data_IF_031813251407
#
_entry.id   IF_031813251407
#
_cell.length_a   1.000
_cell.length_b   1.000
_cell.length_c   1.000
_cell.angle_alpha   90.00
_cell.angle_beta   90.00
_cell.angle_gamma   90.00
#
_symmetry.space_group_name_H-M   'P 1'
#
loop_
_entity.id
_entity.type
_entity.pdbx_description
1 polymer ?
#
# COMPACT_ATOMS: atom_id res chain seq x y z
N UNK A 1 27.53 -12.98 10.31
CA UNK A 1 26.48 -11.53 10.10
C UNK A 1 25.68 -11.95 8.35
N UNK A 2 24.99 -12.57 8.37
CA UNK A 2 24.74 -12.58 7.03
C UNK A 2 24.40 -11.86 6.55
N UNK A 3 24.49 -11.47 5.11
CA UNK A 3 24.54 -10.52 4.32
C UNK A 3 23.27 -10.93 3.33
N UNK A 4 22.12 -10.10 3.75
CA UNK A 4 21.14 -9.83 3.47
C UNK A 4 21.17 -9.61 1.70
N UNK A 5 21.11 -10.29 0.43
CA UNK A 5 20.61 -9.63 -0.31
C UNK A 5 19.28 -8.96 -0.53
N UNK A 6 19.26 -7.39 -1.42
CA UNK A 6 18.45 -6.58 -1.71
C UNK A 6 17.18 -7.55 -1.72
N UNK A 7 17.24 -8.91 -2.57
CA UNK A 7 15.95 -9.53 -3.55
C UNK A 7 15.21 -10.52 -2.01
N UNK A 8 16.57 -10.86 -1.22
CA UNK A 8 15.96 -11.75 0.24
C UNK A 8 15.03 -10.68 1.11
N UNK A 9 15.83 -9.27 1.33
CA UNK A 9 14.77 -8.10 2.26
C UNK A 9 13.83 -7.98 1.53
N UNK A 10 13.28 -7.49 0.23
CA UNK A 10 12.15 -7.68 -0.36
C UNK A 10 11.10 -8.67 -0.13
N UNK A 11 11.83 -9.79 -0.32
CA UNK A 11 11.01 -10.55 0.12
C UNK A 11 10.33 -10.49 1.19
N UNK A 12 11.22 -10.72 2.32
CA UNK A 12 10.60 -10.71 3.81
C UNK A 12 10.05 -9.92 3.88
N UNK A 13 9.76 -8.61 3.29
CA UNK A 13 8.94 -7.35 3.84
C UNK A 13 7.62 -7.54 2.92
N UNK A 14 7.82 -8.08 1.77
CA UNK A 14 6.68 -8.39 0.66
C UNK A 14 5.83 -9.45 1.61
N UNK A 15 6.36 -10.61 2.41
CA UNK A 15 5.90 -11.44 2.95
C UNK A 15 4.91 -11.19 4.41
N UNK A 16 5.83 -9.71 4.80
CA UNK A 16 5.58 -9.17 5.76
C UNK A 16 4.14 -8.45 6.12
N UNK A 17 4.23 -7.67 4.56
CA UNK A 17 2.90 -6.99 4.48
C UNK A 17 1.79 -7.92 4.62
N UNK A 18 1.74 -9.35 2.97
CA UNK A 18 0.87 -9.98 3.21
C UNK A 18 0.07 -10.52 4.25
N UNK A 19 1.10 -11.04 4.91
CA UNK A 19 0.71 -11.80 6.30
C UNK A 19 0.45 -10.78 7.94
N UNK A 20 0.31 -9.42 7.28
CA UNK A 20 -0.50 -8.16 8.17
C UNK A 20 -1.85 -8.22 8.36
N UNK A 21 -2.58 -8.42 9.51
CA UNK A 21 -3.90 -8.78 9.46
C UNK A 21 -4.84 -7.58 10.08
N UNK A 22 -3.87 -6.85 10.89
CA UNK A 22 -4.68 -5.54 11.31
C UNK A 22 -4.06 -4.17 11.07
N UNK A 23 -2.63 -3.85 11.32
CA UNK A 23 -2.25 -2.11 11.03
C UNK A 23 -0.97 -3.28 10.48
N UNK A 24 -0.40 -1.86 9.38
CA UNK A 24 1.12 -1.94 9.60
C UNK A 24 1.19 -0.48 8.72
N UNK A 25 2.38 0.07 9.57
CA UNK A 25 3.45 1.17 9.34
C UNK A 25 4.72 1.34 8.20
N UNK A 26 4.69 1.87 7.62
CA UNK A 26 5.79 1.86 6.77
C UNK A 26 6.41 3.47 6.52
N UNK A 27 7.61 3.58 6.96
CA UNK A 27 8.28 4.90 6.21
C UNK A 27 9.28 4.13 5.32
N UNK A 28 9.17 5.29 4.30
CA UNK A 28 10.61 5.10 2.93
C UNK A 28 10.42 6.30 2.52
N UNK A 29 11.86 6.27 1.97
CA UNK A 29 12.40 7.75 1.08
C UNK A 29 11.29 7.74 -0.18
N UNK A 30 11.44 6.64 -1.10
CA UNK A 30 10.86 6.68 -2.20
C UNK A 30 9.90 5.23 -2.80
N UNK A 31 9.22 5.71 -3.49
CA UNK A 31 8.01 4.40 -3.83
C UNK A 31 8.02 4.01 -4.76
N UNK A 32 8.52 2.60 -5.35
CA UNK A 32 8.00 1.52 -6.63
C UNK A 32 6.63 1.65 -6.69
N UNK A 33 6.22 1.15 -8.20
CA UNK A 33 5.11 1.40 -8.72
C UNK A 33 4.62 -0.19 -8.03
N UNK A 34 5.42 -1.36 -7.95
CA UNK A 34 5.46 -2.56 -7.52
C UNK A 34 4.73 -2.68 -6.22
N UNK A 35 5.50 -2.03 -5.27
CA UNK A 35 5.55 -2.15 -3.75
C UNK A 35 4.34 -1.18 -3.65
N UNK A 36 3.75 -0.07 -4.39
CA UNK A 36 2.58 0.78 -3.95
C UNK A 36 1.34 0.04 -4.12
N UNK A 37 1.45 -1.27 -5.25
CA UNK A 37 0.61 -1.50 -5.87
C UNK A 37 -0.11 -2.67 -4.71
N UNK A 38 1.28 -3.49 -4.05
CA UNK A 38 1.00 -4.60 -2.94
C UNK A 38 0.60 -3.47 -1.90
N UNK A 39 0.76 -2.36 -1.38
CA UNK A 39 0.37 -1.34 -0.58
C UNK A 39 -1.23 -1.39 -0.59
N UNK A 40 -1.82 -0.88 -1.95
CA UNK A 40 -3.27 -0.98 -2.50
C UNK A 40 -3.73 -2.22 -2.05
N UNK A 41 -3.27 -3.06 -2.72
CA UNK A 41 -4.43 -4.52 -2.63
C UNK A 41 -3.90 -4.66 -0.97
N UNK A 42 -3.14 -4.60 -0.54
CA UNK A 42 -3.29 -4.97 1.51
C UNK A 42 -4.13 -3.70 2.10
N UNK A 43 -4.37 -2.84 1.69
CA UNK A 43 -4.98 -1.68 2.22
C UNK A 43 -6.58 -2.02 1.96
N UNK A 44 -6.75 -2.19 0.21
CA UNK A 44 -8.11 -2.96 0.50
C UNK A 44 -9.04 -4.37 0.91
N UNK A 45 -7.73 -5.30 1.60
CA UNK A 45 -8.26 -6.29 2.43
C UNK A 45 -8.51 -5.74 3.75
N UNK A 46 -8.79 -4.54 4.05
CA UNK A 46 -9.50 -3.81 5.22
C UNK A 46 -8.07 -3.89 6.36
N UNK A 47 -7.16 -4.18 5.96
CA UNK A 47 -5.45 -3.60 6.88
C UNK A 47 -5.58 -2.69 7.11
N UNK A 48 -5.24 -1.46 7.88
CA UNK A 48 -4.81 -0.21 8.07
C UNK A 48 -3.54 -0.38 8.39
N UNK A 49 -3.34 0.88 6.85
CA UNK A 49 -1.78 0.83 6.34
C UNK A 49 -1.69 2.71 7.27
N UNK A 50 -0.32 2.67 7.78
CA UNK A 50 0.21 4.34 7.68
C UNK A 50 1.21 4.66 6.67
N UNK A 51 1.22 5.18 6.54
CA UNK A 51 2.41 5.56 5.01
C UNK A 51 2.87 6.48 5.40
N UNK A 52 4.36 7.03 5.57
CA UNK A 52 5.15 7.96 5.90
C UNK A 52 6.22 8.16 4.57
N UNK A 53 6.54 8.88 3.98
CA UNK A 53 7.34 8.60 2.61
C UNK A 53 7.74 10.63 2.26
N UNK A 54 8.76 10.82 1.76
CA UNK A 54 9.32 11.91 1.36
C UNK A 54 8.61 11.60 0.13
N UNK A 55 8.36 10.82 -0.91
CA UNK A 55 7.76 10.82 -2.13
C UNK A 55 6.12 11.01 -1.98
N UNK A 56 6.06 12.92 -2.21
CA UNK A 56 5.10 13.23 -2.46
C UNK A 56 3.90 12.83 -3.63
N UNK A 57 4.34 12.49 -4.73
CA UNK A 57 3.52 11.81 -5.67
C UNK A 57 2.67 10.66 -5.64
N UNK A 58 3.24 10.22 -4.92
CA UNK A 58 2.84 8.63 -4.64
C UNK A 58 1.91 8.93 -3.16
N UNK A 59 2.25 9.13 -2.61
CA UNK A 59 1.57 9.66 -1.23
C UNK A 59 0.27 10.23 -1.50
N UNK A 60 0.09 11.74 -2.46
CA UNK A 60 -0.86 12.08 -2.70
C UNK A 60 -2.17 11.06 -3.72
N UNK A 61 -1.43 9.91 -4.83
CA UNK A 61 -2.08 9.27 -5.47
C UNK A 61 -2.79 8.14 -4.97
N UNK A 62 -1.97 7.62 -3.81
CA UNK A 62 -2.70 6.65 -2.69
C UNK A 62 -3.93 7.16 -1.88
N UNK A 63 -3.48 8.53 -1.42
CA UNK A 63 -4.94 9.04 -0.79
C UNK A 63 -5.71 9.34 -1.60
N UNK A 64 -5.77 9.96 -3.05
CA UNK A 64 -6.55 10.14 -3.94
C UNK A 64 -7.16 8.91 -3.78
N UNK A 65 -6.68 7.52 -4.29
CA UNK A 65 -7.29 6.37 -4.45
C UNK A 65 -8.18 5.93 -3.54
N UNK A 66 -7.74 5.85 -2.43
CA UNK A 66 -8.52 5.56 -1.11
C UNK A 66 -9.73 6.42 -1.02
N UNK A 67 -9.71 7.98 -1.36
CA UNK A 67 -11.08 8.43 -1.75
C UNK A 67 -11.41 8.32 -2.89
N UNK A 68 -11.33 7.50 -3.74
CA UNK A 68 -12.16 7.06 -4.91
C UNK A 68 -12.40 6.16 -4.52
N UNK A 69 -12.29 4.72 -3.58
CA UNK A 69 -12.43 4.00 -3.37
C UNK A 69 -13.96 3.94 -2.72
N UNK A 70 -14.76 3.71 -3.45
CA UNK A 70 -16.19 4.33 -2.40
C UNK A 70 -17.22 5.45 -3.70
N UNK A 71 -16.53 6.15 -4.15
CA UNK A 71 -17.11 6.96 -5.16
C UNK A 71 -17.48 6.28 -6.26
N UNK A 72 -16.72 5.80 -6.88
CA UNK A 72 -17.29 4.48 -7.66
C UNK A 72 -18.34 3.76 -7.87
N UNK A 73 -18.31 3.45 -6.65
CA UNK A 73 -19.10 2.06 -5.88
C UNK A 73 -20.71 2.59 -5.73
N UNK A 74 -20.97 4.19 -5.69
CA UNK A 74 -22.10 4.64 -5.09
C UNK A 74 -22.66 5.31 -6.29
N UNK A 75 -21.80 5.89 -7.44
CA UNK A 75 -22.24 6.25 -8.83
C UNK A 75 -22.69 5.00 -9.48
N UNK A 76 -22.06 3.95 -8.89
CA UNK A 76 -22.55 2.65 -9.85
C UNK A 76 -24.00 2.28 -9.31
N UNK A 77 -24.42 2.18 -8.09
CA UNK A 77 -25.40 1.98 -7.60
C UNK A 77 -26.29 3.21 -7.39
N UNK A 78 -26.04 4.57 -7.64
CA UNK A 78 -26.81 5.76 -8.00
C UNK A 78 -27.34 5.62 -9.70
N UNK A 79 -26.56 4.93 -10.73
CA UNK A 79 -26.93 4.46 -12.00
C UNK A 79 -28.06 3.47 -12.45
N UNK A 80 -28.01 2.81 -11.35
CA UNK A 80 -29.03 1.53 -11.25
C UNK A 80 -30.36 1.75 -10.80
#
# INVERSE_FOLDING_TARGET
MKVLNSVSLYNDIRSMIDNATSEFLIVTDELSYDFTEELERKAISGVKMKLMSSDTEWVRWLENRFRSYGLDEEKRLEED
#
